data_IF_078207994305
#
_entry.id   IF_078207994305
#
_cell.length_a   1.000
_cell.length_b   1.000
_cell.length_c   1.000
_cell.angle_alpha   90.00
_cell.angle_beta   90.00
_cell.angle_gamma   90.00
#
_symmetry.space_group_name_H-M   'P 1'
#
loop_
_entity.id
_entity.type
_entity.pdbx_description
1 polymer ?
#
# COMPACT_ATOMS: atom_id res chain seq x y z
N UNK A 1 12.03 1.34 0.60
CA UNK A 1 12.19 1.39 -0.60
C UNK A 1 10.99 0.49 -1.43
N UNK A 2 9.68 0.45 -1.74
CA UNK A 2 8.78 -0.61 -1.74
C UNK A 2 7.99 -0.87 -3.19
N UNK A 3 8.28 0.70 -3.93
CA UNK A 3 7.37 0.97 -5.00
C UNK A 3 8.27 0.66 -6.56
N UNK A 4 9.46 -0.14 -6.55
CA UNK A 4 10.15 -0.26 -8.04
C UNK A 4 9.83 -1.19 -8.76
N UNK A 5 8.94 -1.52 -8.57
CA UNK A 5 8.57 -3.42 -9.67
C UNK A 5 7.80 -3.14 -10.37
N UNK A 6 6.98 -1.97 -10.57
CA UNK A 6 6.07 -1.18 -11.58
C UNK A 6 6.72 -0.87 -12.98
N UNK A 7 7.57 0.76 -12.12
CA UNK A 7 8.71 1.01 -13.15
C UNK A 7 9.52 -0.08 -13.81
N UNK A 8 10.16 -0.86 -12.69
CA UNK A 8 10.98 -1.68 -13.13
C UNK A 8 10.59 -2.98 -14.51
N UNK A 9 9.77 -3.61 -14.15
CA UNK A 9 8.98 -4.16 -15.02
C UNK A 9 8.55 -3.31 -16.26
N UNK A 10 7.69 -2.11 -16.33
CA UNK A 10 7.59 -1.67 -17.55
C UNK A 10 8.87 -1.20 -18.26
N UNK A 11 10.17 -0.94 -17.74
CA UNK A 11 11.53 -0.13 -18.78
C UNK A 11 11.72 -1.83 -18.77
N UNK A 12 12.07 -2.98 -18.23
CA UNK A 12 12.11 -4.20 -18.85
C UNK A 12 11.18 -4.51 -20.10
N UNK A 13 9.51 -4.66 -20.17
CA UNK A 13 9.08 -4.88 -21.08
C UNK A 13 8.86 -4.03 -22.03
N UNK A 14 8.81 -2.91 -21.70
CA UNK A 14 9.30 -1.49 -23.06
C UNK A 14 11.06 -2.06 -23.94
N UNK A 15 11.93 -2.54 -22.72
CA UNK A 15 13.33 -2.54 -23.61
C UNK A 15 13.39 -3.86 -24.51
N UNK A 16 12.29 -5.18 -24.09
CA UNK A 16 11.90 -5.90 -25.12
C UNK A 16 11.29 -5.84 -26.14
N UNK A 17 9.30 -4.87 -26.18
CA UNK A 17 9.33 -4.29 -27.04
C UNK A 17 9.92 -3.40 -28.45
N UNK A 18 11.26 -2.60 -27.34
CA UNK A 18 11.73 -1.95 -28.72
C UNK A 18 12.71 -3.12 -30.02
N UNK A 19 13.15 -4.25 -29.10
CA UNK A 19 13.74 -5.24 -30.09
C UNK A 19 12.77 -5.59 -30.96
N UNK A 20 11.16 -5.68 -30.83
CA UNK A 20 10.72 -6.46 -31.97
C UNK A 20 9.89 -4.97 -32.67
N UNK A 21 10.42 -4.10 -32.73
CA UNK A 21 10.08 -2.36 -33.42
C UNK A 21 8.41 -2.24 -32.68
N UNK A 22 8.00 -2.53 -31.64
CA UNK A 22 6.71 -2.68 -31.38
C UNK A 22 6.39 -2.24 -29.42
N UNK A 23 7.46 -0.88 -29.24
CA UNK A 23 7.30 -0.91 -27.88
C UNK A 23 5.73 -0.61 -27.11
N UNK A 24 4.62 -0.53 -27.59
CA UNK A 24 3.56 -0.17 -27.39
C UNK A 24 3.09 -1.94 -26.60
N UNK A 25 3.26 -2.58 -27.07
CA UNK A 25 3.44 -4.10 -27.03
C UNK A 25 4.02 -4.59 -25.65
N UNK A 26 5.48 -3.73 -25.81
CA UNK A 26 6.48 -4.96 -24.61
C UNK A 26 6.00 -3.52 -23.26
N UNK A 27 5.23 -2.24 -23.37
CA UNK A 27 4.85 -1.92 -22.59
C UNK A 27 3.94 -2.01 -21.51
N UNK A 28 2.73 -2.12 -22.49
CA UNK A 28 1.73 -3.08 -21.59
C UNK A 28 1.99 -4.67 -21.47
N UNK A 29 2.81 -5.05 -21.40
CA UNK A 29 3.49 -6.61 -21.27
C UNK A 29 4.24 -6.37 -20.08
N UNK A 30 5.35 -5.36 -19.95
CA UNK A 30 6.00 -4.96 -18.73
C UNK A 30 5.50 -4.64 -17.83
N UNK A 31 4.15 -3.72 -17.77
CA UNK A 31 2.68 -3.49 -16.93
C UNK A 31 2.55 -4.88 -16.12
N UNK A 32 1.76 -5.28 -16.95
CA UNK A 32 1.05 -7.18 -16.98
C UNK A 32 2.27 -7.33 -15.83
N UNK A 33 3.39 -7.76 -16.22
CA UNK A 33 4.13 -8.57 -15.37
C UNK A 33 4.84 -7.68 -14.80
N UNK A 34 5.15 -6.43 -14.14
CA UNK A 34 5.33 -5.55 -13.26
C UNK A 34 4.35 -5.93 -11.74
N UNK A 35 2.71 -5.31 -12.26
CA UNK A 35 1.69 -6.00 -11.47
C UNK A 35 1.51 -7.30 -11.12
N UNK A 36 2.26 -8.37 -12.18
CA UNK A 36 1.48 -9.94 -11.08
C UNK A 36 2.61 -9.96 -9.90
N UNK A 37 4.11 -9.36 -10.85
CA UNK A 37 5.31 -9.79 -9.96
C UNK A 37 5.21 -9.41 -8.67
N UNK A 38 4.57 -8.40 -8.02
CA UNK A 38 3.69 -7.68 -6.91
C UNK A 38 3.55 -8.92 -5.53
N UNK A 39 2.47 -9.51 -6.07
CA UNK A 39 1.98 -10.90 -5.45
C UNK A 39 2.57 -12.13 -5.35
N UNK A 40 3.33 -12.53 -6.28
CA UNK A 40 4.08 -13.62 -6.15
C UNK A 40 5.37 -13.25 -5.40
N UNK A 41 6.13 -11.94 -5.90
CA UNK A 41 6.94 -11.66 -4.61
C UNK A 41 6.79 -11.93 -3.27
N UNK A 42 5.65 -11.33 -2.91
CA UNK A 42 4.91 -11.09 -1.54
C UNK A 42 4.33 -12.48 -0.77
N UNK A 43 4.02 -13.77 -1.93
CA UNK A 43 3.48 -14.91 -1.49
C UNK A 43 5.02 -15.36 -1.05
N UNK A 44 6.22 -15.40 -2.32
CA UNK A 44 7.70 -16.07 -1.74
C UNK A 44 7.89 -15.11 -0.24
N UNK A 45 7.62 -14.18 -0.35
CA UNK A 45 8.68 -13.37 1.16
C UNK A 45 7.07 -13.81 2.06
N UNK A 46 5.93 -14.20 2.05
CA UNK A 46 5.01 -14.38 3.34
C UNK A 46 5.03 -15.62 4.60
N UNK A 47 6.35 -15.54 4.77
CA UNK A 47 7.85 -15.62 6.27
C UNK A 47 7.27 -14.87 6.74
N UNK A 48 7.53 -13.67 6.54
CA UNK A 48 8.16 -12.27 6.82
C UNK A 48 6.92 -11.38 6.33
N UNK A 49 6.46 -10.12 7.06
CA UNK A 49 5.82 -8.88 7.27
C UNK A 49 4.40 -8.49 7.15
N UNK A 50 4.01 -8.12 8.38
CA UNK A 50 2.68 -7.84 8.51
C UNK A 50 2.28 -6.16 7.87
N UNK A 51 1.24 -6.10 7.45
CA UNK A 51 0.07 -5.17 6.11
C UNK A 51 0.56 -4.26 7.57
N UNK A 52 1.58 -2.97 7.03
CA UNK A 52 1.49 -1.96 8.25
C UNK A 52 -0.18 -1.22 7.88
N UNK A 53 -1.09 -1.33 8.87
CA UNK A 53 -2.58 -0.47 8.66
C UNK A 53 -2.00 0.92 8.85
N UNK A 54 -2.03 1.80 8.13
CA UNK A 54 -2.09 3.52 7.99
C UNK A 54 -3.78 3.52 8.72
N UNK A 55 -3.53 3.68 10.04
CA UNK A 55 -5.02 4.77 10.68
C UNK A 55 -5.11 5.83 9.95
N UNK A 56 -6.34 5.37 8.90
CA UNK A 56 -6.53 7.05 8.56
C UNK A 56 -6.88 8.03 9.46
N UNK A 57 -6.14 9.75 9.21
CA UNK A 57 -5.95 10.39 10.56
C UNK A 57 -7.81 11.07 10.27
N UNK A 58 -8.42 10.15 11.25
CA UNK A 58 -10.28 10.72 11.56
C UNK A 58 -10.00 12.06 11.79
N UNK A 59 -9.91 12.76 11.23
CA UNK A 59 -9.95 14.43 11.52
C UNK A 59 -11.35 14.45 12.14
N UNK A 60 -12.09 14.15 13.26
CA UNK A 60 -13.00 14.88 14.26
C UNK A 60 -12.73 14.42 15.52
N UNK A 61 -12.15 15.29 16.47
CA UNK A 61 -12.29 15.50 17.80
C UNK A 61 -13.88 14.72 18.45
N UNK A 62 -13.81 13.79 18.97
CA UNK A 62 -15.23 13.87 19.88
C UNK A 62 -15.19 14.32 21.50
N UNK A 63 -15.41 15.61 20.78
CA UNK A 63 -15.69 16.27 22.39
C UNK A 63 -16.45 16.00 23.00
N UNK A 64 -16.04 16.48 24.51
CA UNK A 64 -17.15 15.93 25.98
C UNK A 64 -17.45 14.89 26.03
N UNK A 65 -16.99 14.14 26.83
CA UNK A 65 -17.66 13.73 28.24
C UNK A 65 -17.09 14.13 29.52
N UNK A 66 -17.54 14.88 29.63
CA UNK A 66 -17.07 15.59 31.11
C UNK A 66 -18.17 15.15 31.64
N UNK A 67 -18.05 14.15 32.22
CA UNK A 67 -18.86 13.52 33.20
C UNK A 67 -18.94 14.09 35.00
N UNK A 68 -19.66 15.00 35.07
CA UNK A 68 -20.57 15.74 36.22
C UNK A 68 -21.32 14.31 36.64
N UNK A 69 -21.18 13.86 37.72
CA UNK A 69 -21.61 13.38 38.66
C UNK A 69 -20.69 11.72 39.38
N UNK A 70 -19.74 11.74 39.84
CA UNK A 70 -19.57 11.33 41.25
C UNK A 70 -18.40 11.46 42.40
N UNK A 71 -18.75 13.26 42.54
CA UNK A 71 -17.83 13.59 43.95
C UNK A 71 -18.68 14.44 45.02
N UNK A 72 -19.70 14.21 45.00
CA UNK A 72 -20.68 15.15 45.85
C UNK A 72 -21.08 14.12 47.12
N UNK A 73 -21.07 12.83 47.54
CA UNK A 73 -21.13 11.78 48.31
C UNK A 73 -19.82 11.67 49.62
N UNK A 74 -19.05 12.06 49.86
CA UNK A 74 -17.62 12.50 50.42
C UNK A 74 -17.61 13.52 51.82
N UNK A 75 -18.87 14.49 51.89
CA UNK A 75 -19.00 15.86 52.38
C UNK A 75 -20.32 15.72 53.44
N UNK A 76 -20.43 14.58 53.63
CA UNK A 76 -22.01 15.32 55.06
C UNK A 76 -21.29 14.28 55.90
#
# INVERSE_FOLDING_TARGET
MQGLFIPGGLFIGMGIGLLFDRPDVGLFIGLGIGFMSMPVYNLLQKRIQVVEYQIPKSSEEPGLYENKEHDERDRR
#
